data_IF_846127928960
#
_entry.id   IF_846127928960
#
_cell.length_a   1.000
_cell.length_b   1.000
_cell.length_c   1.000
_cell.angle_alpha   90.00
_cell.angle_beta   90.00
_cell.angle_gamma   90.00
#
_symmetry.space_group_name_H-M   'P 1'
#
loop_
_entity.id
_entity.type
_entity.pdbx_description
1 polymer ?
#
# COMPACT_ATOMS: atom_id res chain seq x y z
N UNK A 1 -15.41 -54.61 -19.89
CA UNK A 1 -15.93 -54.96 -18.92
C UNK A 1 -16.18 -53.61 -18.13
N UNK A 2 -17.16 -53.21 -18.03
CA UNK A 2 -18.71 -53.24 -17.65
C UNK A 2 -18.28 -53.00 -15.36
N UNK A 3 -18.66 -51.58 -15.22
CA UNK A 3 -19.84 -50.81 -15.26
C UNK A 3 -19.71 -49.82 -13.95
N UNK A 4 -20.22 -48.57 -13.79
CA UNK A 4 -20.42 -47.71 -12.76
C UNK A 4 -21.18 -47.83 -11.18
N UNK A 5 -20.71 -47.39 -10.24
CA UNK A 5 -21.56 -47.29 -9.04
C UNK A 5 -21.61 -45.53 -9.16
N UNK A 6 -22.78 -44.93 -9.54
CA UNK A 6 -24.32 -44.51 -9.03
C UNK A 6 -24.40 -43.79 -7.38
N UNK A 7 -24.58 -42.44 -7.88
CA UNK A 7 -25.19 -41.46 -7.19
C UNK A 7 -26.37 -42.21 -6.06
N UNK A 8 -26.73 -41.54 -4.98
CA UNK A 8 -27.51 -41.93 -4.24
C UNK A 8 -27.98 -40.65 -3.68
N UNK A 9 -29.07 -39.65 -4.35
CA UNK A 9 -30.34 -39.44 -3.80
C UNK A 9 -30.75 -39.94 -2.39
N UNK A 10 -31.16 -38.96 -1.60
CA UNK A 10 -32.04 -38.83 -0.19
C UNK A 10 -32.81 -37.42 -0.49
N UNK A 11 -33.82 -37.46 -0.70
CA UNK A 11 -35.04 -36.69 -0.10
C UNK A 11 -35.79 -36.81 1.13
N UNK A 12 -35.87 -36.27 2.17
CA UNK A 12 -36.78 -35.94 3.25
C UNK A 12 -36.97 -35.01 3.08
N UNK A 13 -38.58 -34.08 3.07
CA UNK A 13 -39.66 -34.92 3.67
C UNK A 13 -40.12 -33.38 3.80
N UNK A 14 -40.93 -32.71 3.50
CA UNK A 14 -41.88 -31.50 3.92
C UNK A 14 -42.74 -32.26 4.85
N UNK A 15 -42.80 -31.95 6.53
CA UNK A 15 -44.47 -32.05 7.35
C UNK A 15 -44.51 -30.64 8.22
N UNK A 16 -45.80 -30.21 7.44
CA UNK A 16 -46.44 -28.89 8.33
C UNK A 16 -47.59 -29.41 8.74
N UNK A 17 -47.55 -29.08 10.24
CA UNK A 17 -48.46 -29.88 11.32
C UNK A 17 -49.02 -28.60 12.01
N UNK A 18 -50.11 -27.92 11.98
CA UNK A 18 -50.67 -27.14 13.06
C UNK A 18 -50.64 -26.39 14.21
N UNK A 19 -51.38 -25.22 13.96
CA UNK A 19 -51.86 -24.44 14.90
C UNK A 19 -53.05 -24.83 15.59
N UNK A 20 -52.55 -24.54 17.24
CA UNK A 20 -53.74 -24.97 17.85
C UNK A 20 -53.30 -24.00 19.26
N UNK A 21 -54.26 -22.94 19.06
CA UNK A 21 -54.96 -21.58 20.16
C UNK A 21 -54.99 -22.24 21.09
N UNK A 22 -54.24 -22.08 22.46
CA UNK A 22 -54.45 -22.06 23.76
C UNK A 22 -54.92 -20.62 24.50
N UNK A 23 -55.82 -20.64 24.69
CA UNK A 23 -56.31 -18.54 25.38
C UNK A 23 -55.53 -19.51 26.68
N UNK A 24 -54.38 -18.57 27.01
CA UNK A 24 -53.86 -18.01 28.17
C UNK A 24 -54.57 -17.24 29.51
N UNK A 25 -55.11 -17.98 30.12
CA UNK A 25 -55.77 -16.82 31.42
C UNK A 25 -54.95 -15.83 31.79
N UNK A 26 -55.41 -14.56 32.16
CA UNK A 26 -55.04 -13.38 32.83
C UNK A 26 -54.59 -13.53 34.00
N UNK A 27 -53.46 -14.03 34.81
CA UNK A 27 -53.69 -13.85 36.08
C UNK A 27 -52.74 -12.93 36.83
N UNK A 28 -53.20 -11.64 37.68
CA UNK A 28 -52.45 -11.02 37.75
C UNK A 28 -51.56 -10.58 38.52
N UNK A 29 -50.10 -10.24 38.00
CA UNK A 29 -49.36 -10.67 38.68
C UNK A 29 -48.78 -9.72 39.55
N UNK A 30 -48.39 -10.07 41.04
CA UNK A 30 -47.97 -8.71 41.92
C UNK A 30 -47.08 -7.68 41.45
N UNK A 31 -47.22 -6.64 42.20
CA UNK A 31 -46.00 -5.11 42.16
C UNK A 31 -45.07 -5.36 41.93
N UNK A 32 -44.62 -5.01 40.69
CA UNK A 32 -43.06 -4.85 40.28
C UNK A 32 -42.49 -3.48 41.26
N UNK A 33 -41.60 -4.04 42.31
CA UNK A 33 -41.13 -3.15 43.18
C UNK A 33 -40.15 -2.19 41.84
N UNK A 34 -39.98 -1.06 42.15
CA UNK A 34 -39.19 -0.16 41.66
C UNK A 34 -37.89 -0.07 41.75
N UNK A 35 -36.87 -1.47 41.76
CA UNK A 35 -35.48 -1.42 42.15
C UNK A 35 -35.13 -0.38 41.02
N UNK A 36 -34.17 0.81 41.72
CA UNK A 36 -33.38 1.64 41.91
C UNK A 36 -32.46 1.12 39.99
N UNK A 37 -32.38 1.70 38.96
CA UNK A 37 -31.07 0.75 38.53
C UNK A 37 -29.78 0.88 39.06
N UNK A 38 -29.55 -0.33 39.31
CA UNK A 38 -28.00 -0.09 39.54
C UNK A 38 -27.12 0.19 38.33
N UNK A 39 -26.57 1.15 38.55
CA UNK A 39 -25.55 1.59 37.92
C UNK A 39 -24.04 0.75 38.21
N UNK A 40 -23.92 -0.20 37.25
CA UNK A 40 -22.70 -1.16 36.85
C UNK A 40 -21.64 -0.43 36.76
N UNK A 41 -20.76 -0.18 37.34
CA UNK A 41 -19.67 0.44 36.88
C UNK A 41 -19.15 -0.72 35.69
N UNK A 42 -19.49 -0.17 34.25
CA UNK A 42 -18.64 -0.92 32.92
C UNK A 42 -16.96 -0.71 33.02
N UNK A 43 -16.25 -1.96 33.64
CA UNK A 43 -14.78 -1.16 33.84
C UNK A 43 -14.29 -1.25 32.24
N UNK A 44 -13.01 -0.51 31.89
CA UNK A 44 -13.13 0.05 30.28
C UNK A 44 -12.54 -1.17 29.91
N UNK A 45 -13.18 -1.37 28.82
CA UNK A 45 -12.75 -2.34 28.14
C UNK A 45 -11.34 -2.61 27.61
N UNK A 46 -10.86 -3.81 27.77
CA UNK A 46 -9.24 -3.37 27.05
C UNK A 46 -8.40 -2.95 25.51
N UNK A 47 -7.55 -2.19 25.43
CA UNK A 47 -7.52 -1.58 24.05
C UNK A 47 -7.44 -2.71 23.13
N UNK A 48 -7.82 -2.54 21.75
CA UNK A 48 -8.17 -3.91 21.01
C UNK A 48 -6.97 -3.12 19.44
N UNK A 49 -5.80 -3.01 19.83
CA UNK A 49 -4.98 -2.13 19.33
C UNK A 49 -4.08 -3.46 18.23
N UNK A 50 -4.49 -4.52 17.71
CA UNK A 50 -4.13 -5.61 17.42
C UNK A 50 -5.24 -5.97 16.17
N UNK A 51 -4.83 -6.49 15.08
CA UNK A 51 -5.54 -6.69 13.62
C UNK A 51 -5.31 -7.90 13.55
N UNK A 52 -5.62 -9.25 13.77
CA UNK A 52 -5.78 -10.74 12.63
C UNK A 52 -6.47 -10.06 11.57
N UNK A 53 -5.35 -10.33 10.46
CA UNK A 53 -6.14 -10.26 8.87
C UNK A 53 -5.23 -11.48 8.20
N UNK A 54 -5.82 -11.46 6.40
CA UNK A 54 -5.50 -12.33 5.80
C UNK A 54 -4.44 -11.43 5.16
N UNK A 55 -3.29 -11.53 5.27
CA UNK A 55 -1.93 -11.13 4.37
C UNK A 55 -1.63 -11.34 3.44
N UNK A 56 -0.57 -11.35 2.63
CA UNK A 56 0.14 -11.80 1.65
C UNK A 56 1.26 -12.52 1.93
N UNK A 57 2.24 -13.47 1.78
CA UNK A 57 3.55 -13.59 1.69
C UNK A 57 4.27 -13.31 0.08
N UNK A 58 5.33 -12.67 -0.26
CA UNK A 58 5.79 -12.37 -1.53
C UNK A 58 6.84 -13.47 -1.57
N UNK A 59 6.49 -14.28 -2.50
CA UNK A 59 7.66 -15.75 -2.96
C UNK A 59 8.26 -15.57 -4.61
N UNK A 60 9.49 -14.96 -4.53
CA UNK A 60 10.25 -14.61 -5.90
C UNK A 60 10.74 -16.19 -6.11
N UNK A 61 10.98 -16.76 -7.51
CA UNK A 61 11.29 -17.54 -7.76
C UNK A 61 13.32 -17.28 -7.91
N UNK A 62 13.40 -18.27 -7.51
CA UNK A 62 15.33 -17.96 -7.42
C UNK A 62 15.79 -19.50 -6.89
N UNK A 63 17.32 -19.61 -8.16
CA UNK A 63 17.49 -20.65 -7.45
C UNK A 63 17.28 -22.23 -7.98
N UNK A 64 15.92 -21.98 -8.39
CA UNK A 64 15.05 -22.99 -8.78
C UNK A 64 13.97 -23.23 -7.99
N UNK A 65 13.42 -22.72 -6.81
CA UNK A 65 12.37 -22.70 -6.26
C UNK A 65 12.31 -21.05 -5.83
N UNK A 66 10.95 -21.24 -5.03
CA UNK A 66 10.45 -19.75 -4.39
C UNK A 66 10.96 -20.26 -3.38
N UNK A 67 11.93 -18.51 -2.75
CA UNK A 67 12.32 -17.98 -1.64
C UNK A 67 10.79 -16.84 -0.89
N UNK A 68 10.67 -16.67 0.20
CA UNK A 68 9.98 -15.75 0.50
C UNK A 68 10.84 -14.45 0.64
N UNK A 69 10.34 -13.37 0.14
CA UNK A 69 11.20 -11.89 0.44
C UNK A 69 11.00 -11.63 1.65
N UNK A 70 11.64 -11.24 2.20
CA UNK A 70 12.34 -10.37 3.84
C UNK A 70 12.25 -9.11 3.79
N UNK A 71 12.67 -8.57 2.95
CA UNK A 71 12.97 -7.02 3.13
C UNK A 71 13.43 -6.44 1.63
N UNK A 72 13.26 -5.60 1.42
CA UNK A 72 13.36 -4.66 0.52
C UNK A 72 14.02 -3.29 0.49
N UNK A 73 15.33 -2.86 0.29
CA UNK A 73 15.90 -1.75 0.64
C UNK A 73 16.80 -1.51 -0.80
N UNK A 74 17.03 -0.23 -1.69
CA UNK A 74 17.63 -0.12 -2.15
C UNK A 74 17.22 -0.50 -4.24
N UNK A 75 16.12 -0.65 -3.85
CA UNK A 75 15.73 -1.38 -5.33
C UNK A 75 16.15 -2.72 -5.47
N UNK A 76 16.48 -3.62 -3.78
CA UNK A 76 16.81 -4.71 -4.47
C UNK A 76 15.85 -5.31 -3.23
N UNK A 77 14.96 -6.48 -3.81
CA UNK A 77 14.58 -7.72 -2.63
C UNK A 77 15.50 -8.39 -2.07
N UNK A 78 15.38 -8.51 -0.83
CA UNK A 78 16.18 -9.90 0.07
C UNK A 78 15.44 -10.68 0.01
N UNK A 79 15.79 -12.17 0.23
CA UNK A 79 15.41 -13.53 0.48
C UNK A 79 15.51 -14.20 1.57
N UNK A 80 14.85 -15.09 2.23
CA UNK A 80 14.98 -15.77 3.20
C UNK A 80 15.95 -17.01 3.44
N UNK A 81 16.77 -16.85 2.20
CA UNK A 81 17.79 -17.59 2.50
C UNK A 81 18.94 -17.08 2.49
N UNK A 82 19.82 -17.85 4.00
CA UNK A 82 21.31 -16.81 4.31
C UNK A 82 21.88 -16.78 3.71
N UNK A 83 22.39 -17.36 2.10
CA UNK A 83 23.72 -17.36 1.53
C UNK A 83 23.28 -16.26 0.11
N UNK A 84 22.10 -15.82 0.08
CA UNK A 84 21.53 -15.27 -1.04
C UNK A 84 21.89 -13.49 -1.30
N UNK A 85 22.27 -13.09 -2.31
CA UNK A 85 22.46 -11.99 -2.97
C UNK A 85 20.49 -11.26 -3.02
N UNK A 86 20.64 -9.83 -2.11
CA UNK A 86 19.18 -8.89 -2.59
C UNK A 86 19.78 -9.03 -4.09
N UNK A 87 18.11 -9.36 -5.07
CA UNK A 87 17.85 -9.31 -6.17
C UNK A 87 17.44 -8.31 -6.65
N UNK A 88 17.98 -7.49 -7.60
CA UNK A 88 16.98 -6.20 -8.43
C UNK A 88 15.88 -6.74 -8.59
N UNK A 89 14.76 -5.98 -8.62
CA UNK A 89 13.13 -5.89 -8.80
C UNK A 89 12.78 -6.53 -10.22
N UNK A 90 13.61 -5.78 -10.78
CA UNK A 90 13.49 -6.32 -12.57
C UNK A 90 13.78 -7.76 -12.56
N UNK A 91 14.57 -8.33 -12.05
CA UNK A 91 14.71 -9.99 -12.08
C UNK A 91 14.12 -10.83 -11.48
N UNK A 92 12.95 -9.92 -10.67
CA UNK A 92 11.83 -11.23 -10.32
C UNK A 92 11.04 -11.24 -11.38
N UNK A 93 11.39 -12.44 -12.35
CA UNK A 93 10.80 -12.70 -13.29
C UNK A 93 9.27 -13.62 -12.99
N UNK A 94 9.49 -14.25 -11.85
CA UNK A 94 8.46 -15.19 -11.39
C UNK A 94 8.07 -14.74 -9.65
N UNK A 95 6.50 -14.02 -9.59
CA UNK A 95 6.48 -14.53 -7.84
C UNK A 95 5.32 -14.83 -8.07
N UNK A 96 5.50 -15.38 -6.76
CA UNK A 96 3.93 -16.51 -6.18
C UNK A 96 3.26 -15.35 -4.66
N UNK A 97 2.20 -15.75 -4.96
CA UNK A 97 1.73 -15.09 -3.61
C UNK A 97 0.98 -16.24 -2.79
N UNK A 98 1.48 -16.14 -1.34
CA UNK A 98 0.90 -17.27 -0.73
C UNK A 98 -0.01 -16.37 0.79
N UNK A 99 -1.45 -16.23 0.69
CA UNK A 99 -1.65 -15.52 1.86
C UNK A 99 -1.95 -16.94 3.16
N UNK A 100 -1.43 -15.84 4.05
CA UNK A 100 -1.06 -16.32 5.21
C UNK A 100 -2.08 -15.65 6.08
N UNK A 101 -2.42 -16.12 7.30
CA UNK A 101 -2.86 -14.82 8.16
C UNK A 101 -1.37 -14.78 9.21
N UNK A 102 -1.78 -13.13 9.51
CA UNK A 102 -0.69 -12.12 9.71
C UNK A 102 -1.39 -11.31 10.75
N UNK A 103 -0.61 -10.84 12.02
CA UNK A 103 -0.72 -9.93 12.79
C UNK A 103 -0.03 -8.52 12.57
N UNK A 104 -0.86 -7.66 13.08
CA UNK A 104 -0.36 -6.00 13.20
C UNK A 104 -0.64 -5.11 14.18
N UNK A 105 0.02 -5.02 14.49
CA UNK A 105 -0.57 -3.66 15.76
C UNK A 105 -1.39 -2.17 15.61
N UNK A 106 -0.41 -1.59 14.42
CA UNK A 106 -0.56 -0.61 13.29
C UNK A 106 -1.55 -0.63 12.21
N UNK A 107 -2.92 -0.57 12.00
CA UNK A 107 -3.61 0.02 10.68
C UNK A 107 -3.00 0.93 10.25
N UNK A 108 -2.70 0.42 8.93
CA UNK A 108 -2.27 2.16 8.42
C UNK A 108 -3.12 2.39 7.31
N UNK A 109 -3.73 3.85 7.42
CA UNK A 109 -4.90 4.27 6.67
C UNK A 109 -4.02 4.42 4.88
N UNK A 110 -4.57 4.21 4.05
CA UNK A 110 -4.48 4.28 2.73
C UNK A 110 -6.14 4.97 2.04
N UNK A 111 -5.39 6.17 1.62
CA UNK A 111 -6.66 6.89 1.25
C UNK A 111 -6.19 7.41 -0.43
N UNK A 112 -7.87 7.70 -1.47
CA UNK A 112 -7.63 8.40 -2.20
C UNK A 112 -6.41 7.75 -3.43
N UNK A 113 -6.35 6.41 -3.73
CA UNK A 113 -6.11 5.11 -4.56
C UNK A 113 -6.49 5.86 -6.32
N UNK A 114 -5.60 6.13 -6.72
CA UNK A 114 -6.23 6.20 -7.89
C UNK A 114 -5.20 5.75 -9.00
N UNK A 115 -5.40 5.29 -10.38
CA UNK A 115 -4.70 4.60 -11.56
C UNK A 115 -4.33 5.91 -12.43
N UNK A 116 -3.94 5.91 -13.17
CA UNK A 116 -3.38 6.46 -14.44
C UNK A 116 -2.86 5.67 -15.31
N UNK A 117 -2.85 5.65 -16.61
CA UNK A 117 -2.56 4.47 -17.60
C UNK A 117 -1.77 5.59 -18.69
N UNK A 118 -0.28 5.43 -19.07
CA UNK A 118 0.91 5.94 -19.08
C UNK A 118 1.36 5.38 -20.04
N UNK A 119 2.53 6.18 -21.05
CA UNK A 119 3.53 5.58 -22.19
C UNK A 119 4.45 5.93 -21.11
N UNK A 120 5.73 4.79 -21.85
CA UNK A 120 6.91 4.19 -20.98
C UNK A 120 8.08 5.84 -20.99
N UNK A 121 8.55 5.84 -19.95
CA UNK A 121 9.97 7.04 -19.72
C UNK A 121 10.17 7.35 -20.91
N UNK A 122 10.49 6.66 -21.47
CA UNK A 122 11.06 7.59 -22.68
C UNK A 122 10.52 7.53 -24.04
N UNK A 123 9.44 7.30 -24.13
CA UNK A 123 8.50 7.42 -25.12
C UNK A 123 7.89 8.75 -24.74
N UNK A 124 7.55 8.77 -23.06
CA UNK A 124 6.69 10.26 -22.58
C UNK A 124 7.92 11.49 -22.66
N UNK A 125 8.93 10.79 -22.68
CA UNK A 125 10.26 12.48 -22.60
C UNK A 125 10.46 12.40 -24.31
N UNK A 126 9.96 11.75 -25.26
CA UNK A 126 10.14 11.76 -26.39
C UNK A 126 8.80 12.68 -26.85
N UNK A 127 7.96 12.06 -26.51
CA UNK A 127 6.56 13.18 -26.61
C UNK A 127 6.50 14.47 -26.03
N UNK A 128 7.20 14.97 -24.93
CA UNK A 128 7.87 15.94 -24.48
C UNK A 128 8.69 16.77 -25.00
N UNK A 129 9.42 16.03 -26.01
CA UNK A 129 10.62 16.44 -26.30
C UNK A 129 9.95 17.22 -27.88
N UNK A 130 9.34 16.14 -28.47
CA UNK A 130 8.45 16.61 -30.09
C UNK A 130 7.40 17.78 -29.67
N UNK A 131 6.86 17.92 -28.81
CA UNK A 131 5.92 18.74 -28.11
C UNK A 131 7.08 20.16 -27.66
N UNK A 132 8.12 19.79 -27.10
CA UNK A 132 8.69 21.27 -27.36
C UNK A 132 9.18 21.82 -28.65
N UNK A 133 9.80 21.10 -28.88
CA UNK A 133 10.18 21.26 -30.56
C UNK A 133 9.15 21.64 -31.15
N UNK A 134 7.92 21.46 -31.32
CA UNK A 134 6.57 21.85 -32.09
C UNK A 134 6.46 23.20 -32.02
N UNK A 135 6.55 23.66 -30.16
CA UNK A 135 6.64 24.94 -29.62
C UNK A 135 7.51 25.94 -30.31
N UNK A 136 8.88 25.49 -30.34
CA UNK A 136 9.94 26.45 -30.11
C UNK A 136 9.98 26.23 -32.40
N UNK A 137 9.77 25.50 -32.94
CA UNK A 137 9.05 26.07 -34.00
C UNK A 137 8.37 26.74 -34.90
N UNK A 138 7.24 26.87 -34.37
CA UNK A 138 6.03 27.50 -34.61
C UNK A 138 6.10 28.77 -34.22
N UNK A 139 7.13 28.92 -33.20
CA UNK A 139 7.46 30.08 -32.59
C UNK A 139 8.55 30.92 -33.31
N UNK A 140 9.77 29.93 -34.27
CA UNK A 140 10.71 30.49 -35.39
C UNK A 140 9.72 30.68 -36.12
N UNK A 141 8.84 30.49 -36.61
CA UNK A 141 8.12 30.29 -38.21
C UNK A 141 7.55 31.93 -37.95
N UNK A 142 7.24 31.85 -36.95
CA UNK A 142 6.31 32.98 -36.13
C UNK A 142 7.03 34.35 -36.64
N UNK A 143 8.54 34.18 -36.00
CA UNK A 143 9.60 35.28 -35.72
C UNK A 143 9.64 35.64 -37.70
N UNK A 144 9.99 34.41 -38.71
CA UNK A 144 10.08 34.67 -40.04
C UNK A 144 8.82 35.36 -40.92
N UNK A 145 7.72 35.24 -40.32
CA UNK A 145 6.75 35.80 -41.08
C UNK A 145 6.56 37.07 -40.52
N UNK A 146 6.93 37.60 -38.99
CA UNK A 146 6.88 38.82 -39.17
C UNK A 146 8.21 39.49 -39.31
N UNK A 147 9.08 39.08 -39.96
CA UNK A 147 10.41 39.75 -40.22
C UNK A 147 10.26 39.75 -42.14
N UNK A 148 9.58 38.81 -42.63
CA UNK A 148 9.03 38.97 -44.04
C UNK A 148 7.54 39.88 -43.97
N UNK A 149 6.90 39.86 -43.61
CA UNK A 149 5.43 41.28 -43.01
C UNK A 149 6.64 42.65 -42.79
N UNK A 150 7.61 42.55 -41.86
CA UNK A 150 8.40 43.67 -41.65
C UNK A 150 9.21 44.31 -43.25
N UNK A 151 10.14 43.29 -43.99
CA UNK A 151 10.63 43.77 -45.05
C UNK A 151 9.98 43.84 -46.16
N UNK A 152 8.53 43.51 -46.79
CA UNK A 152 7.40 43.73 -47.31
C UNK A 152 7.09 45.03 -47.15
N UNK A 153 6.54 45.15 -45.90
CA UNK A 153 6.17 46.70 -45.47
C UNK A 153 7.36 48.07 -45.74
N UNK A 154 8.74 47.72 -45.45
CA UNK A 154 9.87 48.32 -45.76
C UNK A 154 10.04 48.57 -47.59
N UNK A 155 9.87 47.63 -48.12
CA UNK A 155 10.12 47.62 -49.49
C UNK A 155 8.80 48.74 -49.97
N UNK A 156 6.98 48.33 -49.60
CA UNK A 156 6.45 49.09 -50.10
C UNK A 156 6.48 50.73 -49.21
N UNK A 157 7.52 51.01 -48.85
CA UNK A 157 7.57 52.43 -48.02
C UNK A 157 9.16 52.89 -48.84
N UNK A 158 9.67 52.10 -49.27
CA UNK A 158 10.34 52.31 -50.35
C UNK A 158 10.27 52.70 -51.75
N UNK A 159 8.83 52.34 -52.45
CA UNK A 159 8.78 52.44 -53.54
C UNK A 159 8.09 53.61 -53.11
N UNK A 160 6.96 53.37 -52.45
CA UNK A 160 6.75 54.81 -52.57
C UNK A 160 7.04 56.07 -52.12
N UNK A 161 8.47 56.33 -52.21
CA UNK A 161 9.36 57.46 -52.04
C UNK A 161 9.82 57.63 -53.92
N UNK A 162 9.43 56.81 -54.50
CA UNK A 162 10.19 57.38 -56.15
C UNK A 162 8.77 57.94 -57.05
N UNK A 163 7.77 57.42 -56.50
CA UNK A 163 6.61 58.01 -57.58
C UNK A 163 5.65 59.48 -56.54
N UNK A 164 5.78 60.36 -57.13
CA UNK A 164 5.74 61.17 -56.29
C UNK A 164 3.77 61.99 -56.61
N UNK A 165 3.71 60.79 -56.34
CA UNK A 165 2.09 61.47 -56.37
C UNK A 165 1.41 61.24 -54.74
N UNK A 166 0.76 62.50 -54.25
CA UNK A 166 -0.19 62.19 -53.07
C UNK A 166 -1.33 62.17 -52.97
N UNK A 167 -2.05 60.98 -53.69
CA UNK A 167 -3.30 60.08 -53.08
C UNK A 167 -3.79 59.94 -52.03
N UNK A 168 -4.01 60.17 -51.41
CA UNK A 168 -4.88 59.34 -49.62
C UNK A 168 -4.78 58.03 -49.64
N UNK A 169 -3.77 58.02 -48.50
CA UNK A 169 -3.60 56.82 -47.63
C UNK A 169 -4.76 55.99 -46.95
N UNK A 170 -5.76 55.24 -47.59
CA UNK A 170 -6.79 54.70 -46.52
C UNK A 170 -6.48 53.89 -45.71
N UNK A 171 -6.44 54.45 -44.43
CA UNK A 171 -5.63 53.35 -43.20
C UNK A 171 -6.72 52.12 -43.10
N UNK A 172 -6.88 51.25 -43.53
CA UNK A 172 -6.60 49.85 -43.67
C UNK A 172 -5.51 49.25 -42.85
N UNK A 173 -5.10 50.11 -41.32
CA UNK A 173 -4.29 49.36 -40.79
C UNK A 173 -3.75 48.22 -40.48
N UNK A 174 -2.53 47.92 -41.19
CA UNK A 174 -2.21 46.79 -41.34
C UNK A 174 -2.45 46.14 -39.16
N UNK A 175 -2.37 47.03 -38.12
CA UNK A 175 -2.53 46.22 -37.10
C UNK A 175 -3.98 45.85 -36.48
N UNK A 176 -4.76 46.15 -37.00
CA UNK A 176 -6.38 45.98 -36.79
C UNK A 176 -6.47 44.07 -37.23
N UNK A 177 -5.73 43.62 -38.19
CA UNK A 177 -5.45 42.18 -39.20
C UNK A 177 -4.49 41.81 -37.50
N UNK A 178 -3.29 42.52 -37.25
CA UNK A 178 -2.53 41.72 -36.65
C UNK A 178 -3.36 41.83 -35.10
N UNK A 179 -4.21 42.51 -34.39
CA UNK A 179 -4.74 42.75 -33.41
C UNK A 179 -5.54 41.37 -33.61
N UNK A 180 -6.39 41.07 -34.59
CA UNK A 180 -7.05 39.74 -34.63
C UNK A 180 -5.92 38.60 -34.75
N UNK A 181 -5.24 38.63 -35.40
CA UNK A 181 -4.27 37.62 -35.26
C UNK A 181 -3.84 37.21 -33.78
N UNK A 182 -3.56 38.02 -33.52
CA UNK A 182 -3.09 38.11 -31.60
C UNK A 182 -4.28 37.46 -30.56
N UNK A 183 -5.67 37.96 -30.68
CA UNK A 183 -6.44 37.49 -30.00
C UNK A 183 -6.89 35.57 -30.07
N UNK A 184 -6.64 35.54 -32.12
CA UNK A 184 -6.73 33.99 -32.39
C UNK A 184 -5.79 33.10 -31.53
N UNK A 185 -4.57 33.67 -31.75
CA UNK A 185 -3.38 33.20 -30.84
C UNK A 185 -3.28 32.67 -29.21
N UNK A 186 -3.76 33.75 -28.50
CA UNK A 186 -4.16 33.23 -27.45
C UNK A 186 -5.52 32.46 -27.03
N UNK A 187 -6.11 32.63 -27.72
CA UNK A 187 -7.09 31.18 -27.72
C UNK A 187 -6.45 30.05 -28.20
N UNK A 188 -5.66 29.68 -28.99
CA UNK A 188 -5.16 28.50 -29.60
C UNK A 188 -4.22 27.82 -28.37
N UNK A 189 -3.39 29.12 -27.59
CA UNK A 189 -2.69 28.57 -26.69
C UNK A 189 -3.36 28.25 -25.45
N UNK A 190 -4.51 29.17 -25.05
CA UNK A 190 -5.11 28.26 -24.15
C UNK A 190 -6.05 26.95 -24.27
N UNK A 191 -6.64 26.86 -25.84
CA UNK A 191 -6.83 25.35 -26.34
C UNK A 191 -5.50 24.82 -25.87
N UNK A 192 -4.55 25.11 -25.91
CA UNK A 192 -3.29 23.64 -25.92
C UNK A 192 -3.30 23.45 -24.53
N UNK A 193 -3.06 24.34 -23.46
CA UNK A 193 -3.08 24.69 -22.09
C UNK A 193 -4.51 23.32 -21.49
N UNK A 194 -5.48 23.80 -22.48
CA UNK A 194 -7.00 22.91 -22.01
C UNK A 194 -6.88 21.33 -22.48
N UNK A 195 -5.67 21.35 -23.53
CA UNK A 195 -5.75 20.00 -24.40
C UNK A 195 -5.29 19.24 -22.90
N UNK A 196 -3.98 19.26 -22.46
CA UNK A 196 -3.33 18.50 -21.20
C UNK A 196 -4.70 18.14 -20.34
N UNK A 197 -5.61 18.44 -19.98
CA UNK A 197 -6.93 18.49 -19.64
C UNK A 197 -8.53 18.06 -20.39
N UNK A 198 -8.19 17.85 -21.16
CA UNK A 198 -9.95 17.01 -22.02
C UNK A 198 -10.28 15.91 -21.57
N UNK A 199 -11.49 16.69 -20.49
CA UNK A 199 -12.16 15.73 -19.88
C UNK A 199 -13.32 14.79 -20.75
N UNK A 200 -12.69 13.77 -21.89
CA UNK A 200 -13.13 13.32 -22.76
C UNK A 200 -12.78 11.45 -22.27
N UNK A 201 -11.55 11.20 -21.70
CA UNK A 201 -11.19 10.39 -21.25
C UNK A 201 -11.61 9.28 -20.34
N UNK A 202 -12.73 9.75 -19.56
CA UNK A 202 -13.48 9.16 -18.98
C UNK A 202 -14.55 7.39 -19.06
N UNK A 203 -14.23 7.60 -20.10
CA UNK A 203 -15.48 5.83 -20.83
C UNK A 203 -14.45 5.66 -21.45
N UNK A 204 -13.53 5.37 -21.69
CA UNK A 204 -12.85 4.93 -22.86
C UNK A 204 -10.81 4.16 -22.77
N UNK A 205 -11.12 4.40 -21.55
CA UNK A 205 -9.34 4.06 -20.17
C UNK A 205 -8.90 2.44 -20.78
N UNK A 206 -9.50 1.48 -21.86
CA UNK A 206 -9.18 0.37 -22.39
C UNK A 206 -8.17 0.48 -23.57
N UNK A 207 -8.27 0.91 -24.33
CA UNK A 207 -7.91 1.35 -25.53
C UNK A 207 -6.97 1.61 -26.50
N UNK A 208 -5.99 2.76 -25.32
CA UNK A 208 -4.34 3.11 -26.04
C UNK A 208 -3.06 1.85 -25.97
N UNK A 209 -2.48 2.14 -26.37
CA UNK A 209 -1.11 1.30 -26.77
C UNK A 209 -0.25 1.61 -25.37
N UNK A 210 -0.92 1.81 -23.74
CA UNK A 210 0.08 2.75 -22.66
C UNK A 210 0.66 0.95 -22.62
N UNK A 211 1.90 1.61 -22.00
CA UNK A 211 3.44 0.45 -21.49
C UNK A 211 3.59 0.83 -20.16
N UNK A 212 2.56 1.85 -19.65
CA UNK A 212 3.23 1.99 -18.14
C UNK A 212 1.57 2.24 -17.58
N UNK A 213 2.16 1.89 -15.72
CA UNK A 213 0.55 2.49 -14.89
C UNK A 213 1.33 3.46 -13.98
N UNK A 214 0.39 4.35 -13.68
CA UNK A 214 1.01 5.41 -12.78
C UNK A 214 -0.23 4.68 -11.23
N UNK A 215 0.24 4.48 -10.11
CA UNK A 215 -0.61 4.34 -8.95
C UNK A 215 0.14 5.52 -7.81
N UNK A 216 -1.26 6.63 -7.71
CA UNK A 216 -1.35 7.72 -6.49
C UNK A 216 -2.33 7.52 -5.67
N UNK A 217 -2.06 7.44 -3.96
CA UNK A 217 -2.42 7.05 -3.00
C UNK A 217 -2.58 7.98 -1.79
N UNK A 218 -2.54 8.11 -0.86
CA UNK A 218 -2.48 8.67 -0.04
C UNK A 218 -2.38 7.66 1.31
N UNK A 219 -1.29 7.53 1.97
CA UNK A 219 -1.05 6.56 3.49
C UNK A 219 -0.17 6.98 4.43
N UNK A 220 -0.62 6.98 5.75
CA UNK A 220 -0.80 7.89 7.06
C UNK A 220 -0.76 6.66 8.10
N UNK A 221 0.28 6.24 8.96
CA UNK A 221 0.14 5.25 10.20
C UNK A 221 -0.37 6.34 11.58
N UNK A 222 -1.14 6.23 12.58
CA UNK A 222 -1.15 6.46 13.59
C UNK A 222 -0.23 6.88 14.74
N UNK A 223 0.86 5.30 14.59
CA UNK A 223 2.24 5.10 14.99
C UNK A 223 3.13 5.24 14.12
N UNK A 224 4.39 6.08 14.59
CA UNK A 224 5.24 5.75 13.45
C UNK A 224 5.82 4.38 13.40
N UNK A 225 5.92 4.17 12.01
CA UNK A 225 6.51 3.23 11.42
C UNK A 225 7.98 3.17 10.62
N UNK A 226 9.23 2.86 11.00
CA UNK A 226 10.42 3.06 10.42
C UNK A 226 10.44 1.92 8.98
N UNK A 227 11.62 2.65 8.37
CA UNK A 227 11.80 1.41 6.79
C UNK A 227 10.62 1.14 6.18
N UNK A 228 9.53 1.73 6.13
CA UNK A 228 8.57 0.85 5.51
C UNK A 228 8.59 1.09 4.40
N UNK A 229 7.77 0.35 3.20
CA UNK A 229 7.82 -0.03 2.14
C UNK A 229 6.62 -0.63 1.57
N UNK A 230 6.09 -0.34 0.03
CA UNK A 230 4.84 -0.79 -0.46
C UNK A 230 5.31 -1.28 -1.45
N UNK A 231 4.08 -2.90 -1.51
CA UNK A 231 4.05 -3.78 -2.51
C UNK A 231 2.62 -3.28 -3.22
N UNK A 232 2.78 -3.14 -4.58
CA UNK A 232 1.85 -3.09 -5.28
C UNK A 232 1.60 -4.22 -6.03
N UNK A 233 0.39 -5.14 -6.30
CA UNK A 233 0.16 -6.37 -6.86
C UNK A 233 -1.06 -5.97 -7.87
N UNK A 234 -1.03 -5.65 -9.24
CA UNK A 234 -1.93 -5.17 -9.96
C UNK A 234 -2.22 -6.71 -10.57
N UNK A 235 -3.05 -6.78 -10.75
CA UNK A 235 -3.59 -8.28 -11.69
C UNK A 235 -4.19 -7.33 -12.96
N UNK A 236 -3.67 -7.35 -13.88
CA UNK A 236 -3.63 -7.30 -15.78
C UNK A 236 -3.96 -8.46 -16.72
N UNK A 237 -4.88 -8.08 -17.31
CA UNK A 237 -5.40 -8.89 -18.31
C UNK A 237 -4.51 -7.94 -19.73
N UNK A 238 -4.00 -9.25 -20.84
CA UNK A 238 -3.49 -8.93 -22.07
C UNK A 238 -3.77 -10.01 -23.39
N UNK A 239 -3.76 -9.67 -24.45
CA UNK A 239 -4.36 -10.45 -25.53
C UNK A 239 -3.57 -11.77 -25.32
N UNK A 240 -2.50 -12.34 -25.23
CA UNK A 240 -2.10 -13.33 -24.76
C UNK A 240 -2.69 -14.20 -23.38
N UNK A 241 -2.62 -13.50 -22.38
CA UNK A 241 -2.94 -13.98 -21.25
C UNK A 241 -4.53 -13.12 -20.59
N UNK A 242 -4.98 -14.19 -20.42
CA UNK A 242 -6.64 -13.80 -19.36
C UNK A 242 -6.23 -13.01 -18.14
N UNK A 243 -5.23 -13.45 -17.53
CA UNK A 243 -4.59 -12.81 -16.00
C UNK A 243 -3.17 -12.65 -15.66
N UNK A 244 -2.53 -11.60 -15.55
CA UNK A 244 -1.35 -11.80 -15.13
C UNK A 244 -1.37 -11.23 -13.77
N UNK A 245 -0.33 -11.39 -12.97
CA UNK A 245 0.27 -10.53 -11.86
C UNK A 245 1.29 -9.51 -11.89
N UNK A 246 1.21 -8.23 -11.63
CA UNK A 246 2.54 -7.82 -11.92
C UNK A 246 2.47 -7.26 -10.66
N UNK A 247 3.91 -6.73 -10.18
CA UNK A 247 4.59 -6.71 -8.32
C UNK A 247 5.69 -5.32 -9.18
N UNK A 248 5.02 -4.49 -8.53
CA UNK A 248 5.78 -3.11 -8.28
C UNK A 248 6.14 -2.76 -6.50
N UNK A 249 7.30 -2.98 -6.21
CA UNK A 249 8.20 -2.66 -4.97
C UNK A 249 7.91 -0.33 -4.65
N UNK A 250 7.94 -0.17 -3.76
CA UNK A 250 8.25 1.19 -3.68
C UNK A 250 8.74 1.47 -2.04
N UNK A 251 9.90 1.70 -1.69
CA UNK A 251 10.65 2.49 -0.37
C UNK A 251 9.66 3.84 -0.10
N UNK A 252 8.55 3.38 0.98
CA UNK A 252 8.61 4.78 1.60
C UNK A 252 9.19 5.65 2.29
N UNK A 253 9.94 4.58 3.38
CA UNK A 253 10.51 5.10 4.54
C UNK A 253 9.81 5.68 5.62
N UNK A 254 9.88 6.04 7.03
CA UNK A 254 9.32 6.63 7.56
C UNK A 254 7.92 6.91 7.73
N UNK A 255 7.01 6.00 8.02
CA UNK A 255 5.26 6.39 7.89
C UNK A 255 5.26 7.47 9.33
N UNK A 256 4.40 7.93 9.62
CA UNK A 256 3.97 8.76 10.97
C UNK A 256 2.36 9.32 10.41
N UNK A 257 1.42 9.90 11.44
CA UNK A 257 0.18 10.27 11.78
C UNK A 257 0.27 11.32 10.46
N UNK A 258 0.87 12.58 9.97
CA UNK A 258 1.20 12.86 8.68
C UNK A 258 0.52 12.46 7.17
N UNK A 259 -0.37 12.36 6.70
CA UNK A 259 -0.43 12.10 5.59
C UNK A 259 0.56 12.12 4.50
N UNK A 260 1.31 11.13 3.56
CA UNK A 260 1.95 11.13 2.89
C UNK A 260 1.85 10.81 1.39
N UNK A 261 1.63 11.47 0.46
CA UNK A 261 1.48 11.18 -1.38
C UNK A 261 1.95 10.50 -1.88
N UNK A 262 1.90 9.37 -2.19
CA UNK A 262 2.61 8.53 -3.03
C UNK A 262 2.12 8.51 -4.41
N UNK A 263 3.05 8.39 -5.43
CA UNK A 263 3.12 8.29 -6.87
C UNK A 263 4.23 7.29 -7.35
N UNK A 264 3.33 6.08 -7.80
CA UNK A 264 4.06 5.10 -8.07
C UNK A 264 4.51 5.13 -9.46
N UNK A 265 5.48 4.66 -10.25
CA UNK A 265 5.38 4.78 -11.76
C UNK A 265 6.01 3.02 -12.04
N UNK A 266 5.13 2.42 -12.62
CA UNK A 266 5.67 1.05 -13.41
C UNK A 266 5.70 1.66 -14.37
N UNK A 267 6.76 1.18 -15.57
CA UNK A 267 7.06 1.09 -16.61
C UNK A 267 7.11 -0.33 -17.38
N UNK A 268 7.43 -0.49 -18.93
CA UNK A 268 7.46 -1.69 -19.20
C UNK A 268 6.26 -2.62 -19.03
N UNK A 269 5.13 -2.18 -19.12
CA UNK A 269 4.12 -3.26 -18.75
C UNK A 269 3.54 -3.44 -20.16
N UNK A 270 2.86 -4.99 -20.25
CA UNK A 270 2.53 -5.20 -21.88
C UNK A 270 2.04 -4.72 -22.54
N UNK A 271 2.07 -4.14 -23.72
CA UNK A 271 1.55 -3.03 -24.41
C UNK A 271 -0.29 -3.27 -24.70
N UNK A 272 -1.07 -2.58 -24.63
CA UNK A 272 -2.73 -2.33 -24.57
C UNK A 272 -3.24 -3.17 -23.38
N UNK A 273 -2.35 -3.75 -22.26
CA UNK A 273 -2.97 -4.07 -21.24
C UNK A 273 -4.20 -3.62 -20.37
N UNK A 274 -4.81 -4.26 -19.49
CA UNK A 274 -5.85 -3.85 -19.11
C UNK A 274 -6.05 -3.95 -17.50
N UNK A 275 -6.00 -2.76 -16.38
CA UNK A 275 -6.14 -3.50 -15.65
C UNK A 275 -7.47 -4.09 -14.49
N UNK A 276 -7.77 -5.17 -14.16
CA UNK A 276 -8.59 -5.85 -13.77
C UNK A 276 -8.53 -5.85 -12.49
N UNK A 277 -7.35 -5.78 -11.69
CA UNK A 277 -7.77 -5.57 -9.95
C UNK A 277 -5.93 -5.02 -9.21
N UNK A 278 -6.38 -4.19 -8.08
CA UNK A 278 -4.43 -3.54 -7.66
C UNK A 278 -5.31 -3.76 -6.37
N UNK A 279 -4.08 -4.49 -5.68
CA UNK A 279 -3.90 -4.15 -4.02
C UNK A 279 -2.55 -3.30 -3.57
N UNK A 280 -3.04 -3.00 -2.61
CA UNK A 280 -1.51 -2.31 -1.69
C UNK A 280 -1.68 -3.06 -0.38
N UNK A 281 -0.14 -3.42 -0.66
CA UNK A 281 0.64 -3.70 0.74
C UNK A 281 1.42 -3.34 1.60
N UNK A 282 1.73 -2.82 2.94
CA UNK A 282 2.93 -2.17 3.00
C UNK A 282 3.38 -3.20 4.43
N UNK A 283 4.95 -3.23 3.87
CA UNK A 283 5.61 -3.69 4.78
C UNK A 283 6.64 -3.33 5.48
N UNK A 284 7.70 -4.12 6.87
CA UNK A 284 8.38 -3.30 7.30
C UNK A 284 9.10 -4.75 7.68
N UNK A 285 10.38 -4.81 7.31
CA UNK A 285 11.46 -5.89 7.47
C UNK A 285 10.96 -7.22 6.96
N UNK A 286 10.32 -7.50 5.58
CA UNK A 286 9.19 -8.26 5.43
C UNK A 286 8.21 -9.12 5.86
N UNK A 287 7.83 -8.40 6.74
CA UNK A 287 6.44 -8.22 7.62
C UNK A 287 5.70 -7.39 7.33
N UNK A 288 4.29 -7.64 6.83
CA UNK A 288 2.77 -7.07 6.25
C UNK A 288 2.55 -6.30 7.96
N UNK A 289 2.06 -5.25 7.02
CA UNK A 289 1.48 -4.33 8.47
C UNK A 289 0.05 -4.29 7.94
N UNK A 290 -1.33 -4.55 8.59
CA UNK A 290 -2.48 -4.59 8.49
C UNK A 290 -2.89 -3.04 7.74
N UNK A 291 -3.44 -2.77 6.98
CA UNK A 291 -4.07 -1.65 6.37
C UNK A 291 -5.44 -1.57 5.97
N UNK A 292 -6.67 -0.35 5.93
CA UNK A 292 -8.02 -0.57 5.90
C UNK A 292 -8.43 -1.57 5.04
N UNK A 293 -7.51 -1.55 3.76
CA UNK A 293 -8.05 -2.53 2.41
C UNK A 293 -7.49 -3.71 2.97
N UNK A 294 -6.95 -4.58 3.85
CA UNK A 294 -6.79 -5.57 4.07
C UNK A 294 -7.94 -6.70 4.36
N UNK A 295 -7.62 -8.00 3.91
CA UNK A 295 -9.23 -8.42 4.14
C UNK A 295 -9.50 -8.43 5.48
N UNK A 296 -10.72 -9.17 5.80
CA UNK A 296 -11.03 -10.24 7.28
C UNK A 296 -10.00 -9.98 8.32
N UNK A 297 -10.42 -8.55 8.44
CA UNK A 297 -9.61 -8.04 9.80
C UNK A 297 -10.50 -8.22 11.34
N UNK A 298 -9.87 -8.62 11.99
CA UNK A 298 -10.38 -8.49 13.68
C UNK A 298 -9.63 -7.94 14.20
N UNK A 299 -10.56 -6.99 15.25
CA UNK A 299 -9.69 -6.84 16.32
C UNK A 299 -9.37 -7.52 17.82
N UNK A 300 -7.78 -7.46 17.82
CA UNK A 300 -7.63 -8.19 19.45
C UNK A 300 -6.76 -7.45 20.48
N UNK A 301 -6.88 -8.12 21.62
CA UNK A 301 -6.56 -7.11 22.54
C UNK A 301 -4.78 -7.54 22.62
N UNK A 302 -4.17 -7.15 23.19
CA UNK A 302 -2.41 -7.62 23.29
C UNK A 302 -2.59 -8.92 23.89
N UNK A 303 -2.90 -9.12 24.66
CA UNK A 303 -3.57 -10.55 25.53
C UNK A 303 -3.94 -12.00 24.58
N UNK A 304 -5.29 -11.45 23.93
CA UNK A 304 -5.45 -12.35 22.76
C UNK A 304 -4.75 -12.51 21.51
N UNK A 305 -3.87 -11.48 20.96
CA UNK A 305 -3.22 -11.86 20.24
C UNK A 305 -1.66 -12.35 20.70
N UNK A 306 -1.52 -12.45 21.87
CA UNK A 306 -0.30 -13.47 21.87
C UNK A 306 -0.84 -14.62 22.25
N UNK A 307 -2.00 -14.69 22.93
CA UNK A 307 -2.63 -16.30 22.97
C UNK A 307 -2.89 -17.32 21.46
N UNK A 308 -3.21 -16.24 20.46
CA UNK A 308 -3.61 -17.13 19.31
C UNK A 308 -1.51 -17.13 18.67
N UNK A 309 -0.86 -16.29 18.98
CA UNK A 309 0.60 -16.41 18.78
C UNK A 309 1.10 -18.07 18.91
N UNK A 310 1.16 -17.89 20.77
CA UNK A 310 1.03 -18.74 21.41
C UNK A 310 0.64 -20.14 21.18
N UNK A 311 -0.38 -20.04 20.70
CA UNK A 311 -1.17 -21.46 20.57
C UNK A 311 -0.75 -21.78 19.13
N UNK A 312 -0.20 -20.77 18.04
CA UNK A 312 0.23 -21.44 16.60
C UNK A 312 2.04 -21.76 16.99
N UNK A 313 2.40 -21.46 18.13
CA UNK A 313 3.66 -21.77 18.01
C UNK A 313 3.64 -23.17 18.95
N UNK A 314 3.43 -23.62 19.89
CA UNK A 314 2.77 -24.63 20.19
C UNK A 314 2.09 -26.00 19.15
N UNK A 315 1.36 -25.55 18.39
CA UNK A 315 0.54 -26.51 17.45
C UNK A 315 1.77 -26.88 16.27
N UNK A 316 3.09 -26.07 16.18
CA UNK A 316 3.89 -26.38 14.96
C UNK A 316 4.70 -26.56 15.72
N UNK A 317 5.13 -27.46 17.14
CA UNK A 317 6.16 -27.63 18.03
C UNK A 317 5.31 -29.05 19.18
N UNK A 318 4.77 -29.45 18.78
CA UNK A 318 4.02 -29.85 19.21
C UNK A 318 4.60 -31.54 20.05
N UNK A 319 4.43 -31.35 21.61
CA UNK A 319 5.70 -32.24 22.39
C UNK A 319 7.18 -31.70 22.02
N UNK A 320 7.41 -30.67 21.49
CA UNK A 320 8.74 -30.16 22.05
C UNK A 320 8.98 -29.38 23.07
N UNK A 321 10.52 -29.18 23.40
CA UNK A 321 10.67 -28.30 24.54
C UNK A 321 11.64 -27.20 23.81
N UNK A 322 11.29 -26.15 24.26
CA UNK A 322 11.36 -24.56 23.39
C UNK A 322 11.72 -23.43 24.69
N UNK A 323 12.48 -22.64 24.27
CA UNK A 323 13.28 -21.62 25.12
C UNK A 323 11.80 -20.62 25.57
N UNK A 324 11.81 -19.92 26.06
CA UNK A 324 10.86 -18.85 25.73
C UNK A 324 11.95 -17.28 24.94
N UNK A 325 10.76 -16.74 24.10
CA UNK A 325 11.58 -16.15 23.03
C UNK A 325 10.63 -14.49 23.08
N UNK A 326 11.15 -13.68 22.95
CA UNK A 326 10.36 -12.77 22.24
C UNK A 326 9.07 -12.49 21.19
N UNK A 327 8.33 -12.24 21.80
CA UNK A 327 7.43 -11.93 20.79
C UNK A 327 7.35 -10.85 19.35
N UNK A 328 8.46 -11.16 18.89
CA UNK A 328 8.79 -9.96 18.10
C UNK A 328 7.04 -8.84 16.66
N UNK A 329 6.49 -9.66 16.58
CA UNK A 329 5.23 -9.41 16.03
C UNK A 329 4.12 -8.84 16.72
N UNK A 330 4.30 -8.53 18.45
CA UNK A 330 3.79 -7.80 19.10
C UNK A 330 4.77 -6.60 19.82
N UNK A 331 6.08 -6.20 19.22
CA UNK A 331 6.67 -5.43 19.54
C UNK A 331 6.26 -4.19 19.80
N UNK A 332 7.05 -3.48 20.91
CA UNK A 332 6.10 -2.30 21.60
C UNK A 332 6.63 -1.35 20.26
N UNK A 333 6.43 0.17 20.54
CA UNK A 333 5.82 1.04 19.38
C UNK A 333 6.99 2.13 19.29
N UNK A 334 7.99 1.98 20.59
CA UNK A 334 9.09 2.48 20.05
C UNK A 334 10.32 1.69 19.56
N UNK A 335 10.03 0.61 19.03
CA UNK A 335 10.74 -0.44 17.99
C UNK A 335 10.15 -0.13 16.65
N UNK A 336 9.16 -0.10 17.03
CA UNK A 336 8.73 -0.09 15.17
C UNK A 336 9.20 1.27 14.52
N UNK A 337 9.45 2.20 15.93
CA UNK A 337 9.41 3.77 15.09
C UNK A 337 11.17 4.06 15.02
N UNK A 338 11.73 3.13 15.33
CA UNK A 338 13.08 3.54 15.74
C UNK A 338 14.05 2.73 13.95
N UNK A 339 15.13 3.60 13.11
CA UNK A 339 15.58 2.97 12.72
C UNK A 339 17.36 3.01 13.26
N UNK A 340 17.18 2.89 14.19
CA UNK A 340 18.81 3.02 15.17
C UNK A 340 18.96 1.71 15.94
N UNK A 341 19.52 0.53 15.43
CA UNK A 341 19.67 -0.70 16.02
C UNK A 341 20.31 -0.47 17.11
N UNK A 342 21.78 0.14 16.94
CA UNK A 342 22.39 0.67 18.33
C UNK A 342 21.94 1.43 19.38
N UNK A 343 21.03 1.77 19.57
CA UNK A 343 20.15 2.30 20.62
C UNK A 343 19.45 1.18 21.52
N UNK A 344 19.54 0.40 20.96
CA UNK A 344 18.92 -1.20 21.42
C UNK A 344 19.68 -2.34 21.71
N UNK A 345 21.36 -2.05 21.41
CA UNK A 345 22.37 -3.04 21.76
C UNK A 345 22.38 -2.74 23.32
N UNK A 346 21.90 -3.69 24.41
CA UNK A 346 21.75 -3.72 25.34
C UNK A 346 21.49 -5.39 26.09
N UNK A 347 22.29 -6.24 26.31
CA UNK A 347 21.87 -7.55 26.36
C UNK A 347 20.95 -7.30 28.07
N UNK A 348 19.93 -8.36 28.06
CA UNK A 348 19.41 -8.06 28.96
C UNK A 348 18.74 -9.89 29.32
N UNK A 349 18.77 -9.81 31.04
CA UNK A 349 18.55 -10.91 31.31
C UNK A 349 17.22 -11.04 31.89
N UNK A 350 15.70 -11.21 31.46
CA UNK A 350 14.50 -11.43 31.56
C UNK A 350 14.03 -13.07 32.71
N UNK A 351 13.08 -13.03 33.46
CA UNK A 351 11.89 -13.28 33.98
C UNK A 351 11.08 -13.24 33.35
N UNK A 352 10.43 -14.73 32.58
CA UNK A 352 9.38 -14.66 32.12
C UNK A 352 8.08 -15.85 32.38
N UNK A 353 7.12 -15.03 32.99
CA UNK A 353 6.03 -16.61 33.25
C UNK A 353 5.25 -17.44 32.10
N UNK A 354 4.70 -18.00 32.96
CA UNK A 354 3.82 -19.21 31.75
C UNK A 354 3.28 -18.43 30.66
N UNK A 355 2.12 -17.51 30.79
CA UNK A 355 1.74 -16.44 29.63
C UNK A 355 2.48 -15.80 29.03
N UNK A 356 3.91 -15.88 29.08
CA UNK A 356 4.95 -14.55 28.64
C UNK A 356 5.06 -13.68 28.60
N UNK A 357 4.68 -12.67 29.96
CA UNK A 357 4.71 -11.64 30.33
C UNK A 357 6.25 -11.62 31.31
N UNK A 358 6.82 -10.36 31.09
CA UNK A 358 7.98 -9.98 31.91
C UNK A 358 8.08 -9.60 33.47
N UNK A 359 8.14 -10.28 34.40
CA UNK A 359 7.57 -10.12 35.76
C UNK A 359 9.08 -9.76 36.47
N UNK A 360 10.05 -9.82 35.83
CA UNK A 360 11.91 -8.80 36.39
C UNK A 360 12.99 -9.03 35.56
N UNK A 361 13.70 -7.33 35.35
CA UNK A 361 14.61 -7.66 34.69
C UNK A 361 15.49 -7.78 35.42
N UNK A 362 17.05 -8.90 35.43
CA UNK A 362 18.08 -8.69 36.13
C UNK A 362 18.67 -7.27 36.31
N UNK A 363 19.26 -6.98 37.59
CA UNK A 363 19.92 -5.92 37.85
C UNK A 363 21.35 -5.35 36.85
N UNK A 364 21.69 -6.79 36.83
CA UNK A 364 23.46 -7.00 36.39
C UNK A 364 23.79 -5.71 35.07
N UNK A 365 22.95 -5.51 34.44
CA UNK A 365 22.95 -4.64 33.52
C UNK A 365 22.43 -3.18 33.83
N UNK A 366 23.33 -1.97 33.40
CA UNK A 366 23.37 -0.77 33.56
C UNK A 366 22.38 -0.92 32.12
N UNK A 367 20.91 0.19 32.26
CA UNK A 367 20.32 -0.24 31.19
C UNK A 367 19.43 1.37 31.18
N UNK A 368 19.20 2.32 30.18
CA UNK A 368 18.73 3.53 30.35
C UNK A 368 17.17 3.45 30.99
N UNK A 369 16.71 4.06 30.98
CA UNK A 369 15.10 3.53 31.99
C UNK A 369 14.21 3.76 30.82
N UNK A 370 14.43 4.11 29.58
CA UNK A 370 13.58 4.00 28.61
C UNK A 370 13.62 2.61 27.92
N UNK A 371 14.44 1.45 28.00
CA UNK A 371 15.15 0.50 27.75
C UNK A 371 14.22 -0.66 28.80
N UNK A 372 14.10 -0.31 29.90
CA UNK A 372 13.08 -1.18 30.83
C UNK A 372 12.15 -1.22 30.48
N UNK A 373 11.66 0.18 29.99
CA UNK A 373 10.01 0.38 30.14
C UNK A 373 9.68 -0.40 29.03
N UNK A 374 10.31 -0.36 28.01
CA UNK A 374 10.05 -1.51 26.60
C UNK A 374 10.45 -2.21 26.84
N UNK A 375 11.35 -2.94 27.36
CA UNK A 375 11.51 -4.38 28.07
C UNK A 375 10.48 -5.06 28.82
N UNK A 376 9.90 -4.33 29.69
CA UNK A 376 8.80 -4.53 30.27
C UNK A 376 7.26 -4.48 30.36
N UNK A 377 7.40 -3.89 28.94
CA UNK A 377 6.13 -4.10 27.95
C UNK A 377 6.58 -5.19 26.78
N UNK A 378 7.40 -5.21 26.45
CA UNK A 378 7.35 -6.75 25.66
C UNK A 378 6.91 -8.32 26.19
N UNK A 379 6.54 -8.68 25.26
CA UNK A 379 5.67 -9.96 25.28
C UNK A 379 6.68 -11.01 24.42
N UNK A 380 6.63 -12.39 25.45
CA UNK A 380 7.10 -13.41 24.67
C UNK A 380 6.64 -14.58 24.68
N UNK A 381 7.13 -15.64 23.87
CA UNK A 381 6.33 -17.05 23.59
C UNK A 381 7.21 -17.48 24.71
N UNK A 382 6.16 -18.06 26.05
CA UNK A 382 6.39 -18.60 26.66
C UNK A 382 7.09 -19.98 26.47
N UNK A 383 8.72 -20.57 27.63
CA UNK A 383 9.10 -21.85 27.10
C UNK A 383 8.12 -22.39 27.34
N UNK A 384 8.48 -24.01 26.78
CA UNK A 384 7.37 -25.10 26.48
C UNK A 384 8.02 -25.84 27.25
N UNK A 385 7.94 -27.16 27.79
CA UNK A 385 8.10 -28.34 28.50
C UNK A 385 7.28 -29.72 28.09
N UNK A 386 7.95 -30.39 26.93
CA UNK A 386 6.67 -31.62 26.44
C UNK A 386 5.35 -30.55 26.14
N UNK A 387 5.67 -29.92 25.49
CA UNK A 387 4.10 -28.93 25.13
C UNK A 387 2.95 -28.49 25.59
N UNK A 388 3.90 -28.26 27.24
CA UNK A 388 3.25 -27.24 28.76
C UNK A 388 3.78 -25.84 28.68
N UNK A 389 3.42 -24.91 28.82
CA UNK A 389 3.85 -23.97 28.69
C UNK A 389 4.49 -23.25 30.65
N UNK A 390 5.80 -23.04 30.53
CA UNK A 390 6.20 -22.76 32.22
C UNK A 390 6.70 -21.28 32.26
N UNK A 391 7.30 -21.12 33.26
CA UNK A 391 8.61 -19.67 33.98
C UNK A 391 9.48 -20.19 33.57
N UNK A 392 10.10 -19.25 32.70
CA UNK A 392 11.35 -19.53 32.31
C UNK A 392 12.17 -17.80 32.45
N UNK A 393 13.99 -18.21 32.49
CA UNK A 393 14.37 -17.23 32.25
C UNK A 393 14.84 -16.39 30.90
N UNK A 394 14.87 -15.90 30.13
CA UNK A 394 15.44 -15.65 28.56
C UNK A 394 16.45 -14.61 28.63
N UNK A 395 17.25 -14.96 27.56
CA UNK A 395 18.80 -13.84 27.21
C UNK A 395 17.90 -13.12 26.57
N UNK A 396 17.79 -11.74 25.96
CA UNK A 396 17.34 -10.83 24.97
C UNK A 396 18.19 -9.93 24.86
N UNK A 397 18.57 -9.22 23.65
CA UNK A 397 18.87 -7.93 23.33
C UNK A 397 17.44 -7.43 22.10
N UNK A 398 17.23 -6.13 22.42
CA UNK A 398 16.43 -5.90 21.70
C UNK A 398 16.53 -4.87 20.25
N UNK A 399 17.87 -4.97 20.01
CA UNK A 399 18.48 -4.81 18.87
C UNK A 399 18.46 -5.98 17.17
N UNK A 400 17.98 -7.47 18.49
CA UNK A 400 17.75 -8.22 17.40
C UNK A 400 15.97 -8.02 16.61
N UNK A 401 15.31 -7.72 16.82
CA UNK A 401 14.12 -6.89 16.23
C UNK A 401 14.75 -6.33 14.81
N UNK A 402 15.91 -5.66 15.23
CA UNK A 402 16.33 -5.17 13.64
C UNK A 402 16.99 -6.16 12.34
N UNK A 403 16.81 -7.49 12.63
CA UNK A 403 17.58 -8.49 11.98
C UNK A 403 16.88 -8.88 10.96
#
# INVERSE_FOLDING_TARGET
>A
MTTPRALAQRSCALLGVFLCGWCVTMAAAPDRSTSKPRSVASRPSPAKDFRLFVGIDVKAFWGGDFATVTDYVNDRARLDSPNQPALPVNRLERVRFQHATKLSRNVIAIGDVKTEFAYGAEQDLGDWMRQQISVQTATQDQTDLIVDNLGKASNVLSESRLSGDRTSFVANSPMTAQVKKFNNLQDQNNALERSGKTQEEAAGLNRGNHDALIVTAEVSSPVPVADAYLVVLAQIRTEEKISQDVIFFRYIGTLGPKSKPLRIRKDNMPPGFELLDLDLHIYREGQEIANELSEKQFALTREEALEYLTLERISSNRGKTLPAEPAWSLAPAELLASEQPNEFDFPLTVHVDAKGHVTRVDESTIVPGQISQIVGDLMFFPATENGAAIASVAQINLRDFFR
#
